data_IF_251239320304
#
_entry.id   IF_251239320304
#
_cell.length_a   1.000
_cell.length_b   1.000
_cell.length_c   1.000
_cell.angle_alpha   90.00
_cell.angle_beta   90.00
_cell.angle_gamma   90.00
#
_symmetry.space_group_name_H-M   'P 1'
#
loop_
_entity.id
_entity.type
_entity.pdbx_description
1 polymer ?
#
# COMPACT_ATOMS: atom_id res chain seq x y z
N UNK A 1 -17.81 4.49 -16.72
CA UNK A 1 -18.49 3.49 -15.68
C UNK A 1 -18.22 2.31 -16.17
N UNK A 2 -18.74 1.38 -14.99
CA UNK A 2 -18.86 -0.18 -15.46
C UNK A 2 -19.78 -0.56 -15.41
N UNK A 3 -20.12 -1.36 -16.23
CA UNK A 3 -21.87 -1.58 -16.13
C UNK A 3 -22.20 -3.24 -15.40
N UNK A 4 -22.92 -2.83 -14.54
CA UNK A 4 -23.29 -4.59 -13.77
C UNK A 4 -22.29 -4.37 -12.62
N UNK A 5 -21.28 -5.25 -12.29
CA UNK A 5 -20.62 -5.43 -11.09
C UNK A 5 -19.26 -4.46 -10.99
N UNK A 6 -18.63 -4.29 -9.61
CA UNK A 6 -17.91 -3.38 -9.54
C UNK A 6 -16.93 -4.85 -9.32
N UNK A 7 -15.57 -4.28 -9.72
CA UNK A 7 -14.58 -5.32 -9.83
C UNK A 7 -13.13 -4.98 -9.01
N UNK A 8 -13.52 -4.16 -8.39
CA UNK A 8 -12.62 -3.65 -7.43
C UNK A 8 -12.65 -2.08 -6.74
N UNK A 9 -11.43 -1.50 -6.55
CA UNK A 9 -11.32 -0.19 -6.13
C UNK A 9 -9.62 -0.15 -6.07
N UNK A 10 -9.96 1.69 -6.45
CA UNK A 10 -8.37 2.15 -6.91
C UNK A 10 -8.65 3.46 -6.13
N UNK A 11 -6.75 3.47 -5.29
CA UNK A 11 -6.58 4.57 -4.34
C UNK A 11 -5.68 5.04 -5.01
N UNK A 12 -4.79 6.05 -5.00
CA UNK A 12 -3.86 6.76 -5.18
C UNK A 12 -3.71 8.01 -3.29
N UNK A 13 -2.61 7.54 -3.14
CA UNK A 13 -2.21 8.25 -1.74
C UNK A 13 -0.67 8.46 -1.83
N UNK A 14 -0.37 10.03 -1.02
CA UNK A 14 1.05 10.17 -0.49
C UNK A 14 1.49 9.80 0.50
N UNK A 15 2.18 9.91 0.84
CA UNK A 15 3.03 9.48 2.31
C UNK A 15 4.75 10.16 2.32
N UNK A 16 5.10 10.21 3.58
CA UNK A 16 6.84 10.89 4.02
C UNK A 16 7.19 9.79 3.38
N UNK A 17 8.07 10.24 2.81
CA UNK A 17 9.24 8.87 3.03
C UNK A 17 10.52 9.56 3.99
N UNK A 18 11.27 9.49 4.27
CA UNK A 18 12.33 10.04 4.55
C UNK A 18 12.58 12.33 5.08
N UNK A 19 12.32 12.49 3.39
CA UNK A 19 12.71 13.72 3.44
C UNK A 19 10.76 14.20 1.83
N UNK A 20 10.79 12.92 1.21
CA UNK A 20 10.47 13.78 0.02
C UNK A 20 9.15 12.63 0.15
N UNK A 21 7.89 13.04 -0.54
CA UNK A 21 6.97 12.35 -0.52
C UNK A 21 6.72 11.10 -1.60
N UNK A 22 6.04 10.01 -1.02
CA UNK A 22 6.33 9.30 -2.12
C UNK A 22 4.68 8.55 -2.67
N UNK A 23 4.74 8.85 -4.02
CA UNK A 23 3.38 8.81 -4.28
C UNK A 23 2.69 7.02 -4.26
N UNK A 24 2.44 6.76 -4.21
CA UNK A 24 1.51 5.22 -4.54
C UNK A 24 0.17 4.65 -5.00
N UNK A 25 -0.17 4.00 -5.73
CA UNK A 25 -0.99 3.18 -6.13
C UNK A 25 -1.79 2.19 -5.16
N UNK A 26 -2.62 1.42 -4.58
CA UNK A 26 -3.14 0.78 -4.08
C UNK A 26 -4.30 -0.14 -4.59
N UNK A 27 -4.62 -0.70 -5.21
CA UNK A 27 -5.91 -1.67 -5.98
C UNK A 27 -6.29 -2.70 -5.40
N UNK A 28 -7.72 -2.48 -4.84
CA UNK A 28 -8.19 -3.17 -4.09
C UNK A 28 -9.30 -4.38 -5.10
N UNK A 29 -9.39 -5.86 -4.60
CA UNK A 29 -10.89 -6.81 -5.01
C UNK A 29 -11.75 -5.93 -4.48
N UNK A 30 -13.06 -6.49 -4.93
CA UNK A 30 -13.96 -6.02 -4.82
C UNK A 30 -14.36 -6.48 -3.39
N UNK A 31 -13.65 -7.06 -2.97
CA UNK A 31 -14.12 -7.96 -1.37
C UNK A 31 -12.97 -7.33 -0.51
N UNK A 32 -12.21 -6.15 -0.88
CA UNK A 32 -11.36 -5.38 -0.06
C UNK A 32 -10.21 -6.04 0.04
N UNK A 33 -9.97 -7.09 -0.72
CA UNK A 33 -8.25 -7.64 -0.15
C UNK A 33 -7.48 -6.71 -1.14
N UNK A 34 -6.67 -6.85 -0.75
CA UNK A 34 -5.37 -5.73 -1.61
C UNK A 34 -5.07 -7.31 -3.29
N UNK A 35 -5.06 -6.67 -4.26
CA UNK A 35 -4.83 -6.91 -5.42
C UNK A 35 -3.56 -6.18 -5.78
N UNK A 36 -3.32 -5.50 -5.42
CA UNK A 36 -1.83 -4.62 -6.27
C UNK A 36 -1.67 -3.27 -5.19
N UNK A 37 0.20 -3.12 -5.19
CA UNK A 37 0.53 -2.15 -4.82
C UNK A 37 1.21 -1.55 -5.28
N UNK A 38 1.23 -0.58 -6.26
CA UNK A 38 2.31 0.62 -7.12
C UNK A 38 2.74 1.76 -6.39
N UNK A 39 4.56 1.60 -6.70
CA UNK A 39 5.17 2.87 -6.51
C UNK A 39 5.12 3.78 -7.80
N UNK A 40 4.51 4.86 -7.80
CA UNK A 40 4.03 5.83 -9.00
C UNK A 40 5.33 6.94 -9.16
N UNK A 41 5.45 7.40 -7.77
CA UNK A 41 6.42 7.89 -7.73
C UNK A 41 7.77 8.09 -6.31
N UNK A 42 8.92 7.94 -6.83
CA UNK A 42 9.68 7.47 -5.59
C UNK A 42 11.03 8.60 -5.58
N UNK A 43 10.91 9.64 -5.16
CA UNK A 43 12.13 10.65 -5.39
C UNK A 43 13.37 10.89 -3.87
N UNK A 44 13.05 9.69 -2.56
CA UNK A 44 14.04 9.64 -1.99
C UNK A 44 15.22 9.12 -2.65
N UNK A 45 16.60 9.38 -1.85
CA UNK A 45 17.69 8.24 -2.45
C UNK A 45 17.56 7.05 -2.06
N UNK A 46 17.90 6.60 -1.04
CA UNK A 46 17.40 5.59 -0.44
C UNK A 46 16.16 4.83 -0.68
N UNK A 47 16.03 3.85 -0.25
CA UNK A 47 15.06 2.78 0.04
C UNK A 47 14.26 2.25 -1.61
N UNK A 48 14.92 2.66 -2.54
CA UNK A 48 14.17 2.47 -3.64
C UNK A 48 13.71 1.10 -3.48
N UNK A 49 13.98 -0.30 -2.90
CA UNK A 49 13.78 -1.71 -3.26
C UNK A 49 12.22 -1.25 -2.87
N UNK A 50 11.39 -0.56 -2.22
CA UNK A 50 10.29 -0.58 -1.99
C UNK A 50 9.06 -0.09 -3.61
N UNK A 51 9.79 -0.06 -4.57
CA UNK A 51 9.49 0.08 -5.97
C UNK A 51 9.49 -1.26 -6.43
N UNK A 52 9.87 -2.25 -5.88
CA UNK A 52 10.51 -3.85 -6.49
C UNK A 52 9.05 -4.34 -6.00
N UNK A 53 8.62 -5.51 -6.86
CA UNK A 53 7.93 -6.08 -6.54
C UNK A 53 7.90 -7.08 -5.51
N UNK A 54 9.38 -7.34 -5.21
CA UNK A 54 9.71 -8.73 -4.23
C UNK A 54 9.04 -7.93 -2.75
N UNK A 55 9.28 -6.64 -2.63
CA UNK A 55 8.44 -5.68 -1.38
C UNK A 55 7.27 -5.45 -1.33
N UNK A 56 6.46 -4.99 -2.32
CA UNK A 56 5.10 -4.75 -3.05
C UNK A 56 4.42 -5.55 -3.02
N UNK A 57 4.81 -6.88 -3.41
CA UNK A 57 3.45 -8.29 -3.60
C UNK A 57 3.37 -8.55 -2.32
N UNK A 58 4.22 -8.50 -1.28
CA UNK A 58 4.03 -8.57 0.35
C UNK A 58 2.62 -8.56 0.47
N UNK A 59 2.57 -7.14 0.17
CA UNK A 59 0.83 -6.95 0.08
C UNK A 59 -0.43 -7.49 -0.07
N UNK A 60 -0.04 -8.22 -1.30
CA UNK A 60 -1.13 -9.03 -2.21
C UNK A 60 -1.94 -9.95 -1.52
N UNK A 61 -3.25 -10.24 -1.30
CA UNK A 61 -3.97 -10.65 -0.14
C UNK A 61 -4.21 -10.32 1.13
N UNK A 62 -3.61 -9.00 1.26
CA UNK A 62 -3.81 -8.80 2.67
C UNK A 62 -5.19 -8.04 2.48
N UNK A 63 -5.70 -7.99 4.27
CA UNK A 63 -6.80 -7.42 4.28
C UNK A 63 -6.78 -6.66 5.41
N UNK A 64 -7.92 -5.93 5.63
CA UNK A 64 -8.07 -5.33 6.70
C UNK A 64 -7.96 -5.86 8.38
N UNK A 65 -7.89 -7.26 8.35
CA UNK A 65 -7.73 -7.94 9.09
C UNK A 65 -6.24 -8.27 9.53
N UNK A 66 -5.59 -8.24 8.50
CA UNK A 66 -4.04 -8.52 8.53
C UNK A 66 -3.40 -7.19 9.55
N UNK A 67 -2.60 -7.58 9.91
CA UNK A 67 -1.60 -6.69 10.87
C UNK A 67 -1.09 -6.04 10.34
N UNK A 68 -0.52 -5.90 8.91
CA UNK A 68 -0.02 -4.93 8.56
C UNK A 68 1.43 -3.93 8.55
N UNK A 69 2.20 -4.51 9.50
CA UNK A 69 3.17 -3.95 10.28
C UNK A 69 4.50 -4.45 10.06
N UNK A 70 5.61 -3.60 10.18
CA UNK A 70 6.62 -4.22 9.96
C UNK A 70 7.46 -5.59 10.43
N UNK A 71 8.15 -6.30 10.06
CA UNK A 71 8.64 -7.12 11.20
C UNK A 71 7.45 -7.88 11.85
N UNK A 72 6.80 -7.95 11.02
CA UNK A 72 5.55 -9.32 11.13
C UNK A 72 5.03 -9.90 10.19
N UNK A 73 4.24 -9.35 9.23
CA UNK A 73 3.74 -9.63 8.13
C UNK A 73 4.01 -8.81 6.90
N UNK A 74 5.03 -8.03 7.02
CA UNK A 74 5.93 -7.11 6.23
C UNK A 74 6.87 -6.68 6.32
N UNK A 75 7.94 -7.68 5.64
CA UNK A 75 9.55 -7.21 5.93
C UNK A 75 9.67 -5.92 5.90
N UNK A 76 10.53 -5.15 6.93
CA UNK A 76 11.49 -3.92 7.04
C UNK A 76 12.71 -3.88 5.60
N UNK A 77 13.28 -3.00 4.46
CA UNK A 77 14.10 -2.68 3.99
C UNK A 77 14.88 -2.04 4.99
N UNK A 78 15.86 -2.67 5.21
CA UNK A 78 17.31 -2.22 5.77
C UNK A 78 17.65 -1.16 5.19
N UNK A 79 18.02 0.45 6.07
CA UNK A 79 18.40 1.33 5.21
C UNK A 79 17.15 2.56 5.13
N UNK A 80 15.76 1.99 4.87
CA UNK A 80 14.92 2.32 4.44
C UNK A 80 13.36 2.15 5.25
N UNK A 81 13.63 1.89 6.64
CA UNK A 81 12.34 1.81 7.39
C UNK A 81 11.38 3.13 7.64
N UNK A 82 11.72 4.51 7.65
CA UNK A 82 10.77 5.06 7.55
C UNK A 82 9.98 4.98 6.05
N UNK A 83 10.55 4.82 4.81
CA UNK A 83 9.50 4.41 3.82
C UNK A 83 8.80 3.48 3.93
N UNK A 84 9.36 2.27 4.41
CA UNK A 84 8.70 0.86 4.22
C UNK A 84 7.15 1.07 5.82
N UNK A 85 8.10 1.75 6.67
CA UNK A 85 7.07 1.92 7.56
C UNK A 85 5.55 2.90 7.31
N UNK A 86 6.19 3.95 6.45
CA UNK A 86 5.20 5.01 6.07
C UNK A 86 4.23 4.11 4.95
N UNK A 87 4.90 3.73 3.74
CA UNK A 87 3.89 2.98 2.81
C UNK A 87 3.24 2.17 3.34
N UNK A 88 3.24 1.12 4.37
CA UNK A 88 2.69 0.38 5.59
C UNK A 88 1.52 1.04 5.89
N UNK A 89 1.54 1.97 6.43
CA UNK A 89 0.88 2.63 7.41
C UNK A 89 -0.65 3.40 6.19
N UNK A 90 0.31 3.61 5.31
CA UNK A 90 -0.91 4.64 4.72
C UNK A 90 -1.68 3.44 4.35
N UNK A 91 -1.65 2.13 3.17
CA UNK A 91 -2.17 1.03 2.95
C UNK A 91 -2.95 0.77 4.35
N UNK A 92 -2.73 0.36 5.17
CA UNK A 92 -3.52 -0.09 6.41
C UNK A 92 -4.81 1.30 6.53
N UNK A 93 -4.23 2.79 6.38
CA UNK A 93 -5.30 3.79 6.48
C UNK A 93 -5.93 3.75 5.58
N UNK A 94 -5.71 3.26 4.32
CA UNK A 94 -6.65 3.33 3.27
C UNK A 94 -7.67 2.25 2.80
N UNK A 95 -7.25 1.19 4.05
CA UNK A 95 -8.53 -0.22 4.14
C UNK A 95 -9.38 0.30 5.32
N UNK A 96 -8.61 0.94 5.80
CA UNK A 96 -10.17 1.22 7.00
C UNK A 96 -10.91 2.71 6.28
N UNK A 97 -10.57 3.47 5.87
CA UNK A 97 -11.00 4.37 4.56
C UNK A 97 -11.99 3.66 3.71
N UNK A 98 -11.51 2.23 2.83
CA UNK A 98 -12.50 1.58 2.37
C UNK A 98 -13.42 1.21 3.16
N UNK A 99 -13.12 0.44 4.32
CA UNK A 99 -14.15 0.07 5.05
C UNK A 99 -15.36 0.78 5.37
N UNK A 100 -15.02 1.99 5.69
CA UNK A 100 -16.17 3.25 6.39
C UNK A 100 -16.99 3.34 4.89
N UNK A 101 -16.29 3.94 3.86
CA UNK A 101 -16.76 3.81 2.41
C UNK A 101 -18.72 3.06 1.84
N UNK A 102 -17.91 1.62 2.29
CA UNK A 102 -18.79 0.71 2.07
C UNK A 102 -19.87 0.33 3.18
N UNK A 103 -19.84 1.24 4.24
CA UNK A 103 -20.92 0.96 5.14
C UNK A 103 -22.15 1.70 5.05
#
# INVERSE_FOLDING_TARGET
>A
MVKGKMIGWFFVDQVLGKHELITYALGLNADGGIRQVQIIEYLEVYGSQVRYPNWRDQFVGKTIASPLRLDSDIENITGATLSSRHITDGIRRLLFLHRSILR
#
